data_IF_181252649668
#
_entry.id   IF_181252649668
#
_cell.length_a   1.000
_cell.length_b   1.000
_cell.length_c   1.000
_cell.angle_alpha   90.00
_cell.angle_beta   90.00
_cell.angle_gamma   90.00
#
_symmetry.space_group_name_H-M   'P 1'
#
loop_
_entity.id
_entity.type
_entity.pdbx_description
1 polymer ?
#
# COMPACT_ATOMS: atom_id res chain seq x y z
N UNK A 1 -25.76 -60.75 -27.92
CA UNK A 1 -25.15 -59.92 -28.83
C UNK A 1 -26.22 -58.36 -28.91
N UNK A 2 -25.67 -57.55 -29.38
CA UNK A 2 -26.24 -55.76 -29.24
C UNK A 2 -26.38 -55.20 -27.84
N UNK A 3 -25.71 -54.45 -26.86
CA UNK A 3 -25.62 -53.79 -26.46
C UNK A 3 -24.58 -53.31 -25.14
N UNK A 4 -23.52 -52.47 -26.02
CA UNK A 4 -22.59 -51.92 -25.31
C UNK A 4 -21.33 -51.23 -26.50
N UNK A 5 -22.50 -50.25 -27.16
CA UNK A 5 -21.38 -48.72 -27.98
C UNK A 5 -22.20 -48.01 -28.33
N UNK A 6 -22.69 -47.33 -27.33
CA UNK A 6 -23.12 -45.85 -27.52
C UNK A 6 -23.02 -45.08 -26.69
N UNK A 7 -21.90 -44.70 -25.33
CA UNK A 7 -21.35 -44.49 -24.29
C UNK A 7 -20.31 -43.64 -24.62
N UNK A 8 -19.84 -43.51 -26.02
CA UNK A 8 -18.06 -43.01 -26.36
C UNK A 8 -18.08 -41.77 -27.23
N UNK A 9 -19.22 -41.04 -26.99
CA UNK A 9 -18.93 -39.51 -27.63
C UNK A 9 -19.84 -38.02 -26.67
N UNK A 10 -19.20 -38.74 -24.92
CA UNK A 10 -20.39 -37.94 -24.04
C UNK A 10 -18.99 -37.08 -23.40
N UNK A 11 -17.55 -37.87 -23.28
CA UNK A 11 -16.69 -37.53 -22.48
C UNK A 11 -15.16 -37.15 -23.30
N UNK A 12 -14.72 -36.66 -24.30
CA UNK A 12 -13.75 -35.78 -24.71
C UNK A 12 -13.57 -34.65 -25.07
N UNK A 13 -13.65 -33.99 -24.16
CA UNK A 13 -13.29 -32.33 -24.71
C UNK A 13 -13.12 -31.45 -23.72
N UNK A 14 -12.72 -32.41 -22.29
CA UNK A 14 -12.43 -31.22 -21.06
C UNK A 14 -10.79 -31.78 -20.61
N UNK A 15 -9.76 -32.06 -21.53
CA UNK A 15 -8.83 -32.85 -20.29
C UNK A 15 -7.17 -31.49 -20.92
N UNK A 16 -7.49 -30.61 -21.79
CA UNK A 16 -6.20 -30.49 -22.60
C UNK A 16 -5.98 -28.79 -21.60
N UNK A 17 -5.63 -28.52 -20.88
CA UNK A 17 -4.88 -27.25 -20.23
C UNK A 17 -4.88 -26.95 -18.90
N UNK A 18 -3.63 -27.97 -18.55
CA UNK A 18 -2.56 -27.74 -17.24
C UNK A 18 -1.88 -28.24 -17.26
N UNK A 19 -0.56 -27.85 -17.55
CA UNK A 19 1.04 -28.44 -17.36
C UNK A 19 1.43 -27.33 -17.56
N UNK A 20 2.45 -27.02 -16.18
CA UNK A 20 3.49 -26.48 -16.09
C UNK A 20 3.43 -25.51 -15.04
N UNK A 21 3.54 -26.34 -13.85
CA UNK A 21 4.58 -25.57 -12.90
C UNK A 21 4.57 -26.70 -11.49
N UNK A 22 6.13 -27.34 -11.49
CA UNK A 22 5.90 -28.33 -10.19
C UNK A 22 5.81 -27.43 -9.18
N UNK A 23 5.29 -28.03 -7.98
CA UNK A 23 5.62 -28.43 -6.90
C UNK A 23 4.84 -28.88 -5.36
N UNK A 24 4.93 -29.81 -5.29
CA UNK A 24 4.44 -30.84 -3.88
C UNK A 24 3.34 -31.09 -3.65
N UNK A 25 2.73 -32.17 -3.82
CA UNK A 25 1.69 -32.58 -3.18
C UNK A 25 1.97 -32.70 -1.29
N UNK A 26 1.85 -31.40 -1.14
CA UNK A 26 1.75 -31.04 0.85
C UNK A 26 0.52 -31.81 0.71
N UNK A 27 0.54 -33.19 2.02
CA UNK A 27 -0.26 -33.37 3.11
C UNK A 27 -1.14 -32.60 2.97
N UNK A 28 -3.09 -32.80 2.93
CA UNK A 28 -4.29 -32.14 3.51
C UNK A 28 -4.13 -31.83 5.02
N UNK A 29 -3.34 -32.65 5.63
CA UNK A 29 -3.28 -32.67 7.05
C UNK A 29 -2.33 -31.42 7.55
N UNK A 30 -1.17 -31.29 6.74
CA UNK A 30 -0.07 -29.70 6.82
C UNK A 30 -1.06 -28.75 6.06
N UNK A 31 -1.73 -28.48 5.46
CA UNK A 31 -2.60 -27.63 5.29
C UNK A 31 -3.47 -26.82 6.36
N UNK A 32 -4.29 -28.56 6.96
CA UNK A 32 -4.69 -27.43 8.43
C UNK A 32 -3.65 -26.85 9.27
N UNK A 33 -2.97 -27.71 9.57
CA UNK A 33 -1.68 -27.36 10.22
C UNK A 33 -1.29 -25.72 10.87
N UNK A 34 -1.16 -25.13 8.96
CA UNK A 34 -0.82 -23.91 8.43
C UNK A 34 -1.84 -23.39 8.46
N UNK A 35 -3.15 -23.90 8.73
CA UNK A 35 -4.49 -22.96 8.66
C UNK A 35 -4.42 -21.68 9.14
N UNK A 36 -4.45 -20.81 8.84
CA UNK A 36 -4.62 -19.19 9.09
C UNK A 36 -5.69 -18.44 8.68
N UNK A 37 -6.35 -17.38 9.50
CA UNK A 37 -7.42 -16.72 8.50
C UNK A 37 -6.78 -15.50 7.75
N UNK A 38 -7.50 -14.77 6.83
CA UNK A 38 -6.37 -14.27 6.12
C UNK A 38 -6.41 -12.48 6.68
N UNK A 39 -6.91 -12.42 7.46
CA UNK A 39 -7.04 -11.20 8.93
C UNK A 39 -5.82 -10.98 9.58
N UNK A 40 -5.45 -12.57 10.48
CA UNK A 40 -4.64 -13.28 11.28
C UNK A 40 -3.49 -12.92 10.35
N UNK A 41 -3.09 -14.03 9.80
CA UNK A 41 -1.83 -13.58 8.38
C UNK A 41 -1.34 -12.25 8.23
N UNK A 42 -2.64 -11.26 8.47
CA UNK A 42 -2.32 -9.58 7.89
C UNK A 42 -1.61 -9.00 9.66
N UNK A 43 -2.20 -9.30 10.10
CA UNK A 43 -1.83 -8.84 11.37
C UNK A 43 -0.61 -9.10 12.07
N UNK A 44 -0.29 -10.66 11.84
CA UNK A 44 1.08 -11.77 11.64
C UNK A 44 1.86 -10.52 11.05
N UNK A 45 2.12 -10.83 9.74
CA UNK A 45 2.78 -9.67 8.89
C UNK A 45 3.40 -8.64 9.15
N UNK A 46 2.22 -7.72 9.35
CA UNK A 46 2.36 -6.43 10.00
C UNK A 46 3.64 -6.44 10.73
N UNK A 47 2.95 -7.03 11.98
CA UNK A 47 3.84 -6.61 13.29
C UNK A 47 5.40 -7.61 13.45
N UNK A 48 5.47 -8.70 12.21
CA UNK A 48 6.54 -8.64 11.97
C UNK A 48 7.54 -7.74 11.22
N UNK A 49 7.18 -7.43 10.51
CA UNK A 49 8.10 -6.44 9.62
C UNK A 49 7.88 -5.08 10.39
N UNK A 50 7.07 -4.55 11.22
CA UNK A 50 7.13 -3.19 11.67
C UNK A 50 8.34 -3.78 13.05
N UNK A 51 8.13 -4.95 13.58
CA UNK A 51 9.24 -5.51 14.55
C UNK A 51 11.16 -5.05 13.76
N UNK A 52 11.12 -5.82 12.57
CA UNK A 52 12.39 -6.23 11.96
C UNK A 52 12.61 -4.78 11.06
N UNK A 53 11.50 -3.67 10.93
CA UNK A 53 11.91 -2.44 10.59
C UNK A 53 12.81 -1.30 12.22
N UNK A 54 12.16 -1.38 13.48
CA UNK A 54 12.64 -1.39 14.52
C UNK A 54 13.67 -1.96 14.91
N UNK A 55 14.18 -2.67 14.61
CA UNK A 55 15.68 -3.61 15.08
C UNK A 55 16.33 -2.86 13.48
N UNK A 56 16.02 -3.08 12.20
CA UNK A 56 17.52 -2.38 11.72
C UNK A 56 17.79 -0.52 11.86
N UNK A 57 16.36 -0.17 12.05
CA UNK A 57 16.35 2.09 12.92
C UNK A 57 17.51 1.11 14.15
N UNK A 58 17.48 1.27 15.06
CA UNK A 58 17.81 0.66 16.24
C UNK A 58 19.72 0.18 15.70
N UNK A 59 19.71 -0.82 15.16
CA UNK A 59 21.36 -0.85 14.98
C UNK A 59 21.80 0.11 13.92
N UNK A 60 20.73 1.05 13.17
CA UNK A 60 21.19 2.38 12.24
C UNK A 60 21.32 3.57 13.29
N UNK A 61 20.68 3.40 14.67
CA UNK A 61 20.86 4.72 15.43
C UNK A 61 22.23 5.14 15.80
N UNK A 62 22.25 6.28 15.88
CA UNK A 62 23.63 7.32 15.86
C UNK A 62 23.48 8.43 17.50
N UNK A 63 22.48 8.27 18.28
CA UNK A 63 22.45 9.04 19.44
C UNK A 63 21.29 8.12 20.47
N UNK A 64 21.51 8.59 21.63
CA UNK A 64 20.64 7.87 22.58
C UNK A 64 19.19 8.52 22.43
N UNK A 65 19.10 9.90 21.57
CA UNK A 65 17.66 10.32 21.28
C UNK A 65 16.83 9.68 20.09
N UNK A 66 17.87 9.51 19.05
CA UNK A 66 16.78 8.00 18.07
C UNK A 66 16.80 7.01 18.47
N UNK A 67 17.42 6.35 19.86
CA UNK A 67 17.17 5.01 20.42
C UNK A 67 15.53 5.08 21.83
N UNK A 68 15.87 6.55 21.71
CA UNK A 68 14.25 6.99 22.59
C UNK A 68 13.23 7.23 21.83
N UNK A 69 13.38 7.45 20.54
CA UNK A 69 12.44 7.68 19.56
C UNK A 69 11.98 6.35 19.13
N UNK A 70 13.18 5.24 18.85
CA UNK A 70 12.83 4.05 18.88
C UNK A 70 12.10 3.22 19.74
N UNK A 71 12.45 3.30 21.20
CA UNK A 71 12.13 2.78 22.27
C UNK A 71 10.44 2.85 22.31
N UNK A 72 10.14 4.38 21.99
CA UNK A 72 8.50 4.87 22.01
C UNK A 72 7.89 4.13 21.18
N UNK A 73 8.27 4.67 20.43
CA UNK A 73 7.49 3.61 18.70
C UNK A 73 6.88 1.77 19.37
N UNK A 74 8.57 1.40 20.04
CA UNK A 74 8.27 -0.05 20.08
C UNK A 74 7.27 -0.29 20.83
N UNK A 75 6.84 0.77 22.32
CA UNK A 75 6.24 0.39 23.25
C UNK A 75 4.33 0.92 22.96
N UNK A 76 3.95 1.14 21.88
CA UNK A 76 3.08 1.98 21.37
C UNK A 76 2.45 0.29 20.53
N UNK A 77 3.38 -0.37 20.53
CA UNK A 77 2.91 -1.70 19.45
C UNK A 77 2.36 -2.69 20.17
N UNK A 78 0.89 -2.57 19.78
CA UNK A 78 -0.36 -3.78 20.44
C UNK A 78 0.23 -4.67 19.27
N UNK A 79 0.15 -6.03 19.64
CA UNK A 79 -0.48 -7.30 19.00
C UNK A 79 -1.56 -8.23 19.71
N UNK A 80 -2.38 -8.47 18.87
CA UNK A 80 -3.11 -9.67 19.68
C UNK A 80 -3.42 -10.65 18.09
N UNK A 81 -4.14 -11.75 18.55
CA UNK A 81 -4.76 -12.69 17.74
C UNK A 81 -5.92 -13.58 17.90
N UNK A 82 -6.71 -13.81 17.16
CA UNK A 82 -7.48 -14.76 17.50
C UNK A 82 -7.34 -16.38 16.92
N UNK A 83 -7.21 -17.12 17.91
CA UNK A 83 -7.33 -18.46 17.53
C UNK A 83 -7.57 -19.36 16.99
N UNK A 84 -9.37 -18.98 17.04
CA UNK A 84 -10.35 -19.65 16.44
C UNK A 84 -10.32 -20.09 14.89
N UNK A 85 -10.57 -21.37 14.59
CA UNK A 85 -10.38 -21.74 13.56
C UNK A 85 -8.93 -21.66 12.96
N UNK A 86 -7.61 -21.24 13.46
CA UNK A 86 -6.29 -21.64 13.10
C UNK A 86 -5.73 -22.82 13.35
N UNK A 87 -4.86 -23.12 12.34
CA UNK A 87 -4.24 -24.41 12.64
C UNK A 87 -2.90 -24.41 14.07
N UNK A 88 -2.82 -25.45 14.57
CA UNK A 88 -1.66 -25.72 15.89
C UNK A 88 -0.21 -24.54 15.55
N UNK A 89 0.38 -25.10 14.29
CA UNK A 89 1.58 -24.48 13.76
C UNK A 89 1.39 -22.73 13.63
N UNK A 90 -0.03 -22.49 12.95
CA UNK A 90 0.00 -21.24 12.96
C UNK A 90 -0.01 -19.98 13.79
N UNK A 91 -1.23 -21.37 15.24
CA UNK A 91 -1.30 -20.34 16.30
C UNK A 91 0.17 -20.61 17.25
N UNK A 92 0.84 -21.53 17.30
CA UNK A 92 2.45 -21.25 17.77
C UNK A 92 3.58 -20.11 17.35
N UNK A 93 3.46 -20.17 15.71
CA UNK A 93 3.87 -18.85 14.91
C UNK A 93 3.22 -17.99 15.62
N UNK A 94 1.91 -17.31 15.71
CA UNK A 94 1.29 -16.34 16.30
C UNK A 94 1.62 -15.41 17.61
N UNK A 95 1.51 -16.50 18.32
CA UNK A 95 2.40 -16.69 19.63
C UNK A 95 3.67 -16.42 20.06
N UNK A 96 4.87 -16.80 19.00
CA UNK A 96 6.21 -16.56 19.16
C UNK A 96 6.43 -15.04 18.66
N UNK A 97 5.47 -14.82 17.93
CA UNK A 97 5.13 -12.94 17.76
C UNK A 97 5.00 -12.16 18.78
N UNK A 98 3.97 -12.87 19.29
CA UNK A 98 3.63 -11.71 20.39
C UNK A 98 4.60 -12.08 21.60
N UNK A 99 5.28 -13.24 21.64
CA UNK A 99 6.19 -13.08 23.03
C UNK A 99 7.55 -12.69 22.50
N UNK A 100 7.89 -12.73 21.18
CA UNK A 100 9.22 -11.73 20.68
C UNK A 100 8.82 -9.88 20.86
N UNK A 101 7.66 -9.71 20.79
CA UNK A 101 7.19 -8.00 21.19
C UNK A 101 7.12 -8.14 22.66
N UNK A 102 6.65 -8.90 23.37
CA UNK A 102 6.65 -8.83 24.65
C UNK A 102 7.98 -8.40 25.21
N UNK A 103 9.21 -9.33 25.11
CA UNK A 103 10.44 -9.24 25.31
C UNK A 103 10.87 -7.95 24.38
N UNK A 104 11.10 -7.48 23.82
CA UNK A 104 11.36 -6.13 23.03
C UNK A 104 11.08 -5.36 24.06
N UNK A 105 9.89 -5.40 24.20
CA UNK A 105 9.08 -3.92 25.24
C UNK A 105 9.60 -4.16 26.70
N UNK A 106 9.75 -5.03 27.04
CA UNK A 106 10.77 -5.80 28.55
C UNK A 106 12.26 -4.84 28.79
N UNK A 107 12.54 -5.28 27.69
CA UNK A 107 14.03 -4.70 27.46
C UNK A 107 14.47 -4.43 25.97
N UNK A 108 14.01 -2.91 25.18
CA UNK A 108 14.15 -2.56 24.14
C UNK A 108 16.05 -2.36 23.95
N UNK A 109 16.87 -2.24 24.93
CA UNK A 109 18.20 -2.49 24.69
C UNK A 109 18.69 -3.62 23.86
N UNK A 110 17.73 -5.21 23.63
CA UNK A 110 17.85 -6.04 22.92
C UNK A 110 17.91 -6.27 21.63
N UNK A 111 17.55 -5.17 21.12
CA UNK A 111 17.07 -4.49 19.60
C UNK A 111 18.49 -4.37 18.77
N UNK A 112 19.57 -3.48 19.63
CA UNK A 112 20.92 -3.57 19.17
C UNK A 112 22.21 -5.12 19.32
N UNK A 113 21.34 -6.15 19.56
CA UNK A 113 22.49 -7.12 20.21
C UNK A 113 22.06 -8.73 18.84
N UNK A 114 20.80 -8.31 18.35
CA UNK A 114 20.42 -9.44 17.50
C UNK A 114 21.59 -9.72 16.39
N UNK A 115 22.97 -9.31 15.83
CA UNK A 115 23.93 -9.82 15.19
C UNK A 115 25.32 -9.25 15.64
N UNK A 116 25.96 -9.33 16.87
CA UNK A 116 27.25 -9.26 16.91
C UNK A 116 27.73 -10.34 18.00
N UNK A 117 28.23 -11.66 16.88
CA UNK A 117 29.09 -12.21 17.41
C UNK A 117 29.91 -12.09 15.75
N UNK A 118 31.21 -11.77 15.85
CA UNK A 118 32.55 -11.66 15.99
C UNK A 118 33.86 -10.61 16.09
N UNK A 119 34.39 -10.61 16.77
CA UNK A 119 35.61 -10.26 16.21
C UNK A 119 36.75 -8.41 16.48
N UNK A 120 36.73 -8.04 17.97
CA UNK A 120 37.63 -6.62 17.53
C UNK A 120 38.92 -7.24 17.46
N UNK A 121 39.50 -7.03 16.72
CA UNK A 121 41.56 -6.81 16.53
C UNK A 121 41.57 -5.46 16.46
N UNK A 122 42.23 -4.84 17.89
CA UNK A 122 42.74 -3.57 17.80
C UNK A 122 44.19 -3.54 16.57
N UNK A 123 44.33 -2.44 16.06
CA UNK A 123 46.03 -1.94 15.60
C UNK A 123 45.79 -0.25 15.62
N UNK A 124 46.51 0.16 16.28
CA UNK A 124 47.05 1.93 16.49
C UNK A 124 47.56 2.48 15.09
N UNK A 125 47.33 3.25 14.13
CA UNK A 125 48.38 4.29 13.99
C UNK A 125 47.63 5.69 13.56
N UNK A 126 48.98 6.79 13.74
CA UNK A 126 49.13 8.26 14.25
C UNK A 126 48.61 9.04 12.81
N UNK A 127 48.22 10.30 13.16
CA UNK A 127 47.35 10.91 12.31
C UNK A 127 47.90 11.98 10.94
N UNK A 128 47.62 11.87 10.02
CA UNK A 128 46.88 12.98 9.09
C UNK A 128 45.15 12.83 9.27
N UNK A 129 44.38 13.28 10.09
CA UNK A 129 43.30 12.74 10.73
C UNK A 129 42.29 13.32 9.16
N UNK A 130 42.26 12.51 8.28
CA UNK A 130 41.38 12.03 7.38
C UNK A 130 39.93 11.84 8.34
N UNK A 131 38.94 12.82 8.44
CA UNK A 131 37.81 12.72 8.89
C UNK A 131 37.09 11.62 8.43
N UNK A 132 36.87 10.35 8.54
CA UNK A 132 35.83 9.31 8.35
C UNK A 132 34.40 10.11 8.65
N UNK A 133 34.05 10.17 7.32
CA UNK A 133 32.10 9.86 7.39
C UNK A 133 31.28 9.03 7.41
N UNK A 134 31.60 7.76 6.24
CA UNK A 134 31.12 6.24 6.58
C UNK A 134 32.17 5.15 5.96
N UNK A 135 32.51 4.72 6.62
CA UNK A 135 33.10 3.10 5.97
C UNK A 135 31.72 1.94 6.58
N UNK A 136 31.61 1.52 5.21
CA UNK A 136 30.56 0.27 5.25
C UNK A 136 31.10 -0.79 4.41
N UNK A 137 31.00 -2.19 4.77
CA UNK A 137 31.58 -3.50 3.98
C UNK A 137 30.74 -4.38 3.70
N UNK A 138 30.17 -5.02 2.49
CA UNK A 138 29.45 -6.01 2.32
C UNK A 138 28.05 -5.19 2.02
N UNK A 139 27.87 -3.98 2.23
CA UNK A 139 26.36 -3.48 2.25
C UNK A 139 25.35 -3.77 1.33
N UNK A 140 24.18 -4.36 1.24
CA UNK A 140 23.47 -4.92 0.04
C UNK A 140 22.80 -3.11 0.28
N UNK A 141 22.74 -2.90 -0.85
CA UNK A 141 21.73 -2.07 -1.99
C UNK A 141 20.71 -2.17 -2.90
N UNK A 142 19.55 -2.13 -2.32
CA UNK A 142 18.36 -2.71 -2.64
C UNK A 142 17.55 -1.66 -3.30
N UNK A 143 17.79 -0.53 -3.27
CA UNK A 143 17.37 1.04 -3.51
C UNK A 143 18.55 2.30 -3.56
N UNK A 144 18.02 3.14 -4.12
CA UNK A 144 19.22 4.46 -4.54
C UNK A 144 19.33 4.86 -2.67
N UNK A 145 20.58 5.00 -2.69
CA UNK A 145 21.48 5.54 -0.97
C UNK A 145 22.10 6.75 -0.85
N UNK A 146 21.91 7.74 -0.94
CA UNK A 146 22.45 9.27 -0.54
C UNK A 146 23.25 9.58 0.95
N UNK A 147 24.05 10.00 0.69
CA UNK A 147 25.29 10.36 1.74
C UNK A 147 25.27 11.57 1.96
N UNK A 148 24.37 12.68 2.36
CA UNK A 148 24.45 14.21 2.15
C UNK A 148 25.59 14.82 3.57
N UNK A 149 26.05 15.46 3.40
CA UNK A 149 27.66 16.30 4.01
C UNK A 149 27.34 17.35 3.82
N UNK A 150 27.98 18.49 4.79
CA UNK A 150 28.33 19.78 4.73
C UNK A 150 30.21 19.79 4.85
N UNK A 151 30.22 20.07 3.41
CA UNK A 151 31.69 20.55 3.51
C UNK A 151 32.00 22.54 3.35
N UNK A 152 33.26 22.38 3.56
CA UNK A 152 33.83 23.88 3.72
C UNK A 152 34.35 24.08 2.20
N UNK A 153 34.70 25.10 1.87
CA UNK A 153 35.28 25.61 0.53
C UNK A 153 36.65 24.51 0.68
N UNK A 154 37.44 24.29 -0.67
CA UNK A 154 38.76 23.71 -0.74
C UNK A 154 39.27 22.26 0.33
N UNK A 155 37.41 21.86 1.29
CA UNK A 155 37.57 20.47 1.80
C UNK A 155 38.19 19.43 0.30
N UNK A 156 38.59 18.49 0.80
CA UNK A 156 38.85 17.06 -0.08
C UNK A 156 38.04 15.96 0.63
N UNK A 157 37.45 15.97 0.04
CA UNK A 157 36.59 14.43 -0.45
C UNK A 157 37.08 13.23 -0.91
N UNK A 158 37.09 12.41 -0.20
CA UNK A 158 37.63 11.08 -0.76
C UNK A 158 36.57 10.22 -0.89
N UNK A 159 36.31 9.20 -1.92
CA UNK A 159 35.21 8.88 -2.53
C UNK A 159 36.06 7.54 -3.16
N UNK A 160 35.56 5.95 -2.12
CA UNK A 160 36.04 4.94 -2.51
C UNK A 160 34.62 3.71 -2.50
N UNK A 161 34.47 2.98 -3.28
CA UNK A 161 33.11 2.31 -3.80
C UNK A 161 33.59 1.34 -4.51
N UNK A 162 33.52 0.23 -4.14
CA UNK A 162 33.74 -0.98 -4.58
C UNK A 162 32.33 -2.10 -5.04
N UNK A 163 31.63 -2.08 -5.70
CA UNK A 163 30.26 -2.88 -5.98
C UNK A 163 30.63 -4.00 -6.77
N UNK A 164 30.40 -5.29 -6.20
CA UNK A 164 29.83 -6.80 -6.58
C UNK A 164 29.13 -6.39 -8.25
N UNK A 165 29.31 -5.77 -8.94
CA UNK A 165 28.13 -5.88 -9.71
C UNK A 165 28.42 -4.64 -10.80
N UNK A 166 27.71 -3.33 -10.66
CA UNK A 166 27.42 -2.35 -12.00
C UNK A 166 26.66 -1.33 -10.40
N UNK A 167 27.33 -0.16 -10.63
CA UNK A 167 26.84 1.04 -10.28
C UNK A 167 26.86 2.41 -10.80
N UNK A 168 26.12 3.42 -10.23
CA UNK A 168 26.32 5.00 -10.63
C UNK A 168 26.51 5.19 -9.26
N UNK A 169 27.74 5.88 -9.19
CA UNK A 169 27.94 6.90 -7.76
C UNK A 169 27.82 8.17 -8.99
N UNK A 170 27.08 9.19 -8.21
CA UNK A 170 26.92 10.63 -7.92
C UNK A 170 27.21 11.91 -7.18
N UNK A 171 28.12 12.21 -7.76
CA UNK A 171 28.14 13.75 -6.71
C UNK A 171 27.52 14.91 -6.98
N UNK A 172 26.43 15.47 -5.84
CA UNK A 172 25.70 16.69 -6.25
C UNK A 172 26.14 18.21 -4.57
N UNK A 173 25.63 19.14 -5.52
CA UNK A 173 25.90 20.37 -5.05
C UNK A 173 24.35 20.54 -4.44
N UNK A 174 23.88 20.09 -3.30
CA UNK A 174 22.71 20.45 -2.97
C UNK A 174 22.49 21.92 -2.98
N UNK A 175 23.00 22.74 -2.67
CA UNK A 175 22.44 24.01 -2.31
C UNK A 175 22.17 24.44 -3.76
N UNK A 176 23.28 24.33 -5.19
CA UNK A 176 23.15 24.77 -6.32
C UNK A 176 21.87 24.05 -7.26
N UNK A 177 21.90 23.04 -6.77
CA UNK A 177 21.06 21.90 -7.34
C UNK A 177 21.74 21.33 -8.59
N UNK A 178 22.67 20.94 -8.43
CA UNK A 178 23.71 20.78 -9.65
C UNK A 178 24.43 19.15 -9.36
N UNK A 179 24.11 18.09 -10.58
CA UNK A 179 25.22 17.11 -10.15
C UNK A 179 26.53 17.69 -10.76
N UNK A 180 27.90 17.49 -9.94
CA UNK A 180 29.41 17.79 -10.55
C UNK A 180 29.83 16.85 -11.24
N UNK A 181 29.49 15.77 -10.60
CA UNK A 181 30.49 14.52 -10.76
C UNK A 181 29.70 13.12 -11.25
N UNK A 182 29.87 12.08 -12.17
CA UNK A 182 28.88 11.28 -12.00
C UNK A 182 30.26 9.78 -12.74
N UNK A 183 30.09 9.00 -12.24
CA UNK A 183 30.91 7.12 -12.42
C UNK A 183 30.20 6.21 -12.70
N UNK A 184 30.26 5.52 -13.84
CA UNK A 184 29.70 4.29 -13.56
C UNK A 184 30.66 3.22 -13.11
N UNK A 185 30.43 2.44 -12.30
CA UNK A 185 31.27 1.96 -11.66
C UNK A 185 31.06 0.47 -11.68
N UNK A 186 32.08 -0.32 -12.09
CA UNK A 186 31.59 -1.98 -12.16
C UNK A 186 32.91 -2.79 -11.61
N UNK A 187 33.91 -1.87 -10.73
CA UNK A 187 34.88 -2.58 -9.84
C UNK A 187 35.59 -1.39 -9.05
N UNK A 188 36.72 -1.93 -8.48
CA UNK A 188 36.46 -0.16 -7.36
C UNK A 188 37.10 1.43 -7.85
N UNK A 189 36.19 2.18 -7.33
CA UNK A 189 36.26 3.67 -7.94
C UNK A 189 36.97 3.97 -6.64
N UNK A 190 38.25 5.13 -6.62
CA UNK A 190 38.86 5.81 -5.82
C UNK A 190 38.91 7.04 -6.48
N UNK A 191 38.30 8.21 -5.90
CA UNK A 191 38.01 9.52 -6.39
C UNK A 191 38.53 10.37 -4.92
N UNK A 192 39.53 11.20 -5.51
CA UNK A 192 39.33 12.96 -4.71
C UNK A 192 38.94 13.84 -5.42
N UNK A 193 38.17 14.85 -4.68
CA UNK A 193 37.11 15.74 -5.11
C UNK A 193 37.32 16.90 -4.14
N UNK A 194 38.01 18.40 -5.04
CA UNK A 194 37.96 19.49 -4.02
C UNK A 194 36.67 19.93 -3.77
N UNK A 195 36.23 20.45 -3.08
CA UNK A 195 35.25 21.50 -3.11
C UNK A 195 34.86 22.38 -2.74
N UNK A 196 33.96 22.89 -3.85
CA UNK A 196 34.60 24.73 -4.68
C UNK A 196 34.02 25.70 -3.66
N UNK A 197 32.48 25.29 -3.04
CA UNK A 197 32.10 26.03 -2.13
C UNK A 197 31.47 25.55 -0.60
N UNK A 198 31.54 26.02 -0.05
CA UNK A 198 30.96 26.09 1.24
C UNK A 198 29.15 25.30 1.11
N UNK A 199 28.98 24.19 1.41
CA UNK A 199 27.63 23.67 0.95
C UNK A 199 27.24 22.40 1.39
N UNK A 200 26.27 21.44 1.57
CA UNK A 200 25.86 20.35 1.28
C UNK A 200 25.86 19.52 0.45
N UNK A 201 26.68 18.93 0.46
CA UNK A 201 27.09 17.64 -0.87
C UNK A 201 26.61 16.54 -0.74
N UNK A 202 26.50 15.80 -1.83
CA UNK A 202 25.65 14.34 -1.45
C UNK A 202 25.91 13.55 -2.28
N UNK A 203 26.95 12.49 -2.08
CA UNK A 203 26.95 11.27 -2.84
C UNK A 203 25.53 10.63 -2.61
N UNK A 204 25.34 10.21 -3.91
CA UNK A 204 24.55 9.22 -4.88
C UNK A 204 25.35 7.78 -5.12
N UNK A 205 24.74 6.29 -4.43
CA UNK A 205 24.66 5.57 -4.91
C UNK A 205 23.65 4.81 -5.19
N UNK A 206 23.96 4.12 -6.60
CA UNK A 206 22.58 3.42 -7.17
C UNK A 206 22.96 2.09 -8.07
N UNK A 207 22.05 1.15 -7.78
CA UNK A 207 22.33 0.18 -8.31
C UNK A 207 21.90 -0.10 -10.05
N UNK A 208 22.65 -0.25 -10.85
CA UNK A 208 22.30 -0.67 -12.09
C UNK A 208 21.11 -1.55 -12.44
N UNK A 209 21.36 -2.58 -11.62
CA UNK A 209 20.42 -4.12 -11.67
C UNK A 209 19.32 -4.12 -10.95
N UNK A 210 19.39 -2.68 -10.01
CA UNK A 210 18.05 -2.46 -8.27
C UNK A 210 18.61 -3.22 -7.56
N UNK A 211 19.28 -3.99 -7.40
CA UNK A 211 19.99 -4.49 -6.41
C UNK A 211 21.82 -4.83 -6.63
N UNK A 212 22.48 -4.81 -5.36
CA UNK A 212 24.19 -5.06 -5.20
C UNK A 212 24.56 -5.23 -4.14
N UNK A 213 25.85 -6.03 -3.68
CA UNK A 213 26.57 -5.88 -2.63
C UNK A 213 27.53 -4.74 -2.37
N UNK A 214 27.81 -4.25 -2.13
CA UNK A 214 29.48 -3.24 -2.17
C UNK A 214 29.92 -2.76 -0.66
N UNK A 215 31.40 -2.55 -0.77
CA UNK A 215 31.93 -1.45 -0.01
C UNK A 215 31.57 -0.22 -0.27
N UNK A 216 31.55 0.64 0.76
CA UNK A 216 31.72 2.01 0.45
C UNK A 216 32.79 2.61 1.56
N UNK A 217 33.77 3.93 1.43
CA UNK A 217 34.33 4.88 2.23
C UNK A 217 34.26 5.98 1.29
N UNK A 218 33.89 6.79 2.85
CA UNK A 218 33.72 7.88 2.28
C UNK A 218 34.50 8.95 3.69
N UNK A 219 35.42 9.77 3.04
CA UNK A 219 36.22 10.74 4.20
C UNK A 219 36.58 12.11 3.76
N UNK A 220 36.88 12.61 4.71
CA UNK A 220 37.20 14.06 3.83
C UNK A 220 38.38 14.43 4.38
N UNK A 221 39.34 15.61 4.51
CA UNK A 221 40.55 16.29 4.41
C UNK A 221 40.13 17.53 4.71
N UNK A 222 39.81 18.35 5.64
CA UNK A 222 39.07 19.38 6.10
C UNK A 222 40.23 20.28 6.08
N UNK A 223 39.96 21.44 5.18
CA UNK A 223 40.64 22.80 5.17
C UNK A 223 41.23 23.55 6.26
N UNK A 224 39.84 23.08 7.34
CA UNK A 224 40.42 23.47 8.46
C UNK A 224 40.37 22.39 9.79
N UNK A 225 40.48 22.42 10.99
CA UNK A 225 40.41 21.45 12.02
C UNK A 225 38.51 21.80 12.31
N UNK A 226 38.01 22.45 12.07
CA UNK A 226 36.64 22.87 12.57
C UNK A 226 35.47 21.68 12.42
N UNK A 227 34.50 21.35 13.50
CA UNK A 227 33.95 19.96 12.72
C UNK A 227 32.86 20.63 11.89
N UNK A 228 32.18 20.14 10.75
CA UNK A 228 31.30 20.41 10.10
C UNK A 228 29.88 20.36 10.28
N UNK A 229 28.82 20.93 10.29
CA UNK A 229 27.64 21.03 10.74
C UNK A 229 27.28 19.57 10.59
N UNK A 230 26.24 19.15 11.25
CA UNK A 230 25.54 17.72 11.08
C UNK A 230 24.42 18.32 9.62
N UNK A 231 23.74 17.42 8.89
CA UNK A 231 23.23 17.47 7.99
C UNK A 231 21.86 16.61 8.57
N UNK A 232 20.56 17.38 8.30
CA UNK A 232 19.62 16.70 8.86
C UNK A 232 18.37 16.30 7.30
N UNK A 233 17.84 15.89 6.64
CA UNK A 233 16.88 15.28 6.08
C UNK A 233 15.16 15.71 5.57
N UNK A 234 14.64 15.94 5.25
CA UNK A 234 12.80 15.96 5.21
C UNK A 234 12.36 15.93 3.89
N UNK A 235 11.61 14.86 4.04
CA UNK A 235 10.91 14.83 2.34
C UNK A 235 9.59 15.81 2.23
N UNK A 236 9.34 16.28 1.31
CA UNK A 236 8.72 17.05 0.40
C UNK A 236 7.84 17.00 -0.99
N UNK A 237 6.51 16.83 -0.77
CA UNK A 237 5.70 17.26 -2.28
C UNK A 237 6.51 17.96 -3.03
N UNK A 238 6.82 17.92 -4.48
CA UNK A 238 7.47 18.31 -5.74
C UNK A 238 6.38 18.53 -6.83
N UNK A 239 7.10 19.11 -8.08
CA UNK A 239 6.25 18.10 -9.26
C UNK A 239 7.52 17.62 -9.98
N UNK A 240 6.98 16.95 -10.77
CA UNK A 240 7.93 16.11 -12.17
C UNK A 240 8.89 17.03 -12.65
N UNK A 241 10.02 16.50 -12.46
CA UNK A 241 11.47 17.16 -12.87
C UNK A 241 12.12 18.07 -11.98
N UNK A 242 11.25 18.28 -10.83
CA UNK A 242 12.64 19.32 -10.10
C UNK A 242 13.50 18.52 -9.12
N UNK A 243 14.60 18.84 -8.48
CA UNK A 243 15.71 18.63 -8.45
C UNK A 243 15.64 16.89 -7.31
N UNK A 244 16.07 16.20 -7.40
CA UNK A 244 15.85 14.85 -7.01
C UNK A 244 14.28 14.25 -6.40
N UNK A 245 13.75 14.56 -7.78
CA UNK A 245 11.95 14.53 -7.41
C UNK A 245 11.70 12.96 -7.85
N UNK A 246 11.48 12.51 -6.71
CA UNK A 246 11.28 10.82 -7.05
C UNK A 246 9.65 10.58 -7.31
N UNK A 247 9.38 9.94 -8.17
CA UNK A 247 7.60 9.12 -8.46
C UNK A 247 7.53 8.00 -7.37
N UNK A 248 6.48 8.09 -6.77
CA UNK A 248 5.64 7.24 -5.92
C UNK A 248 4.45 6.73 -6.36
N UNK A 249 4.13 5.55 -6.74
CA UNK A 249 2.92 5.23 -6.78
C UNK A 249 1.88 5.61 -5.94
N UNK A 250 0.99 5.90 -6.66
CA UNK A 250 -0.09 6.83 -5.88
C UNK A 250 -1.43 6.72 -6.36
N UNK A 251 -2.82 6.39 -5.08
CA UNK A 251 -4.03 6.55 -5.95
C UNK A 251 -4.63 8.05 -5.61
N UNK A 252 -5.18 8.67 -6.66
CA UNK A 252 -6.33 9.44 -6.42
C UNK A 252 -7.15 9.32 -6.22
N UNK A 253 -8.23 9.48 -5.60
CA UNK A 253 -9.90 9.48 -5.14
C UNK A 253 -10.77 10.50 -5.79
N UNK A 254 -11.86 10.60 -6.65
CA UNK A 254 -12.30 11.32 -7.05
C UNK A 254 -13.98 11.24 -7.14
N UNK A 255 -14.78 11.86 -6.61
CA UNK A 255 -15.81 12.04 -6.34
C UNK A 255 -16.40 11.86 -7.89
N UNK A 256 -17.65 11.42 -7.91
CA UNK A 256 -18.41 10.50 -8.82
C UNK A 256 -19.39 11.74 -9.55
N UNK A 257 -20.16 12.06 -8.62
CA UNK A 257 -21.56 12.50 -8.01
C UNK A 257 -20.86 13.70 -7.14
N UNK A 258 -21.72 14.89 -7.45
CA UNK A 258 -21.30 16.57 -6.94
C UNK A 258 -21.56 16.27 -5.28
N UNK A 259 -22.94 15.52 -5.10
CA UNK A 259 -23.39 15.72 -3.89
C UNK A 259 -23.93 13.95 -3.85
N UNK A 260 -24.34 13.34 -2.91
CA UNK A 260 -24.46 12.06 -2.21
C UNK A 260 -26.22 11.83 -3.18
N UNK A 261 -26.28 11.00 -4.07
CA UNK A 261 -27.78 10.69 -4.82
C UNK A 261 -28.49 10.02 -3.40
N UNK A 262 -29.63 10.36 -3.38
CA UNK A 262 -30.81 10.21 -1.96
C UNK A 262 -31.94 10.08 -3.15
N UNK A 263 -32.54 8.86 -3.10
CA UNK A 263 -33.80 8.24 -3.51
C UNK A 263 -34.36 7.49 -2.52
N UNK A 264 -35.76 7.82 -2.30
CA UNK A 264 -36.82 7.34 -1.36
C UNK A 264 -38.02 6.32 -1.99
N UNK A 265 -37.50 4.81 -1.47
CA UNK A 265 -38.66 3.61 -2.16
C UNK A 265 -39.50 3.53 -1.42
N UNK A 266 -40.78 3.67 -1.92
CA UNK A 266 -42.21 3.02 -1.35
C UNK A 266 -42.46 1.61 -1.07
N UNK A 267 -42.86 1.45 0.65
CA UNK A 267 -43.12 0.25 0.66
C UNK A 267 -44.39 0.00 -0.20
N UNK A 268 -44.34 -1.56 -0.41
CA UNK A 268 -45.49 -2.08 -1.68
C UNK A 268 -46.92 -1.63 -1.91
N UNK A 269 -47.33 -1.81 -0.35
CA UNK A 269 -48.61 -1.04 0.15
C UNK A 269 -48.69 0.40 -0.69
N UNK A 270 -48.15 1.14 0.02
CA UNK A 270 -48.13 2.93 -0.66
C UNK A 270 -47.91 3.19 -1.63
N UNK A 271 -47.08 2.58 -2.40
CA UNK A 271 -46.30 2.29 -3.66
C UNK A 271 -47.54 2.03 -4.57
N UNK A 272 -48.87 1.33 -4.46
CA UNK A 272 -50.35 0.82 -5.00
C UNK A 272 -50.81 2.49 -5.18
N UNK A 273 -50.85 3.63 -4.19
CA UNK A 273 -51.30 4.52 -4.04
C UNK A 273 -50.67 5.49 -4.60
N UNK A 274 -49.54 5.74 -4.08
CA UNK A 274 -48.27 7.32 -4.65
C UNK A 274 -47.00 6.46 -4.30
N UNK A 275 -46.09 7.12 -5.15
CA UNK A 275 -44.77 6.88 -5.32
C UNK A 275 -44.51 5.49 -5.92
N UNK A 276 -43.28 5.10 -6.18
CA UNK A 276 -42.16 4.24 -6.59
C UNK A 276 -41.90 3.29 -6.11
N UNK A 277 -41.63 2.21 -5.90
CA UNK A 277 -41.20 0.93 -5.02
C UNK A 277 -39.36 0.96 -6.07
N UNK A 278 -39.54 1.58 -7.08
CA UNK A 278 -38.34 1.26 -7.63
C UNK A 278 -37.56 2.45 -7.79
N UNK A 279 -36.28 2.59 -7.92
CA UNK A 279 -35.17 3.73 -8.47
C UNK A 279 -34.39 2.98 -8.93
N UNK A 280 -34.01 4.16 -10.05
CA UNK A 280 -32.85 3.76 -11.07
C UNK A 280 -31.78 5.19 -10.61
N UNK A 281 -30.33 4.76 -10.43
CA UNK A 281 -29.20 6.16 -10.19
C UNK A 281 -28.26 5.49 -11.49
N UNK A 282 -27.95 6.56 -12.47
CA UNK A 282 -27.05 6.37 -13.55
C UNK A 282 -25.78 6.83 -12.52
N UNK A 283 -24.73 5.84 -12.75
CA UNK A 283 -23.65 6.01 -12.35
C UNK A 283 -22.25 6.41 -13.56
N UNK A 284 -21.84 7.36 -14.22
CA UNK A 284 -20.73 7.91 -14.76
C UNK A 284 -19.29 7.00 -14.60
N UNK A 285 -19.05 6.65 -15.77
CA UNK A 285 -17.81 6.08 -15.44
C UNK A 285 -16.51 7.21 -15.89
N UNK A 286 -15.98 7.85 -14.74
CA UNK A 286 -14.78 8.56 -15.43
C UNK A 286 -13.79 7.70 -16.43
N UNK A 287 -13.01 8.49 -17.41
CA UNK A 287 -12.00 8.38 -18.23
C UNK A 287 -11.02 7.70 -17.73
N UNK A 288 -9.96 6.88 -17.34
CA UNK A 288 -9.03 6.55 -16.71
C UNK A 288 -9.28 5.83 -15.30
N UNK A 289 -10.39 5.76 -15.18
CA UNK A 289 -10.38 5.27 -13.69
C UNK A 289 -10.13 3.60 -13.78
N UNK A 290 -9.84 3.22 -13.04
CA UNK A 290 -9.05 1.83 -12.79
C UNK A 290 -10.24 1.15 -11.94
N UNK A 291 -11.28 1.83 -11.00
CA UNK A 291 -11.63 1.21 -9.75
C UNK A 291 -12.67 2.48 -9.55
N UNK A 292 -14.38 1.58 -9.47
CA UNK A 292 -15.05 2.44 -9.21
C UNK A 292 -15.62 2.03 -7.78
N UNK A 293 -16.32 2.84 -6.86
CA UNK A 293 -16.12 2.05 -5.66
C UNK A 293 -17.52 3.33 -5.16
N UNK A 294 -18.37 2.41 -3.87
CA UNK A 294 -19.66 2.76 -3.95
C UNK A 294 -19.77 2.75 -2.70
N UNK A 295 -20.19 3.84 -1.71
CA UNK A 295 -20.77 3.81 -0.19
C UNK A 295 -22.44 3.83 -0.38
N UNK A 296 -23.40 2.84 -0.04
CA UNK A 296 -24.74 2.86 0.38
C UNK A 296 -25.51 2.56 1.78
N UNK A 297 -26.09 3.48 2.24
CA UNK A 297 -26.32 3.74 3.43
C UNK A 297 -28.47 3.70 3.20
N UNK A 298 -28.78 2.77 3.24
CA UNK A 298 -29.89 1.95 3.65
C UNK A 298 -30.69 2.07 5.00
N UNK A 299 -31.68 3.09 5.19
CA UNK A 299 -32.33 3.64 6.26
C UNK A 299 -34.08 3.75 6.00
N UNK A 300 -34.50 3.09 7.30
CA UNK A 300 -36.11 3.27 7.23
C UNK A 300 -36.40 5.00 7.40
N UNK A 301 -35.39 5.94 8.06
CA UNK A 301 -35.08 7.18 8.40
C UNK A 301 -34.97 8.08 6.70
N UNK A 302 -35.64 8.71 6.94
CA UNK A 302 -35.45 9.55 5.90
C UNK A 302 -34.07 10.88 6.35
N UNK A 303 -33.30 10.96 7.53
CA UNK A 303 -32.45 11.76 8.00
C UNK A 303 -31.32 11.96 7.10
N UNK A 304 -30.51 12.76 7.35
CA UNK A 304 -29.24 12.66 6.37
C UNK A 304 -28.49 12.42 7.87
N UNK A 305 -27.21 11.54 7.32
CA UNK A 305 -26.54 10.84 8.66
C UNK A 305 -25.12 11.65 8.77
N UNK A 306 -24.35 12.18 9.71
CA UNK A 306 -23.32 12.65 9.83
C UNK A 306 -22.32 12.73 9.07
N UNK A 307 -22.11 11.44 8.45
CA UNK A 307 -21.46 10.49 7.68
C UNK A 307 -21.40 10.55 6.15
N UNK A 308 -22.75 10.81 5.66
CA UNK A 308 -23.46 11.19 4.46
C UNK A 308 -22.49 12.42 3.32
N UNK A 309 -21.97 12.10 2.37
CA UNK A 309 -21.22 12.87 1.48
C UNK A 309 -19.82 12.92 2.09
N UNK A 310 -19.22 12.36 2.89
CA UNK A 310 -17.50 12.09 3.68
C UNK A 310 -16.76 10.79 2.84
N UNK A 311 -17.86 10.14 1.99
CA UNK A 311 -16.92 8.84 1.27
C UNK A 311 -15.61 8.88 0.29
N UNK A 312 -15.53 9.71 -0.06
CA UNK A 312 -14.35 10.45 -0.94
C UNK A 312 -13.01 10.46 -0.35
N UNK A 313 -13.39 11.44 0.66
CA UNK A 313 -12.74 12.12 1.97
C UNK A 313 -12.37 10.80 2.66
N UNK A 314 -13.26 10.23 3.16
CA UNK A 314 -12.47 8.89 4.09
C UNK A 314 -11.53 8.30 2.75
N UNK A 315 -11.92 7.74 2.23
CA UNK A 315 -11.35 6.69 1.44
C UNK A 315 -10.00 7.61 1.06
N UNK A 316 -9.83 8.78 0.95
CA UNK A 316 -8.46 9.62 0.08
C UNK A 316 -7.66 9.44 1.59
N UNK A 317 -8.16 9.73 2.82
CA UNK A 317 -7.11 9.41 3.99
C UNK A 317 -7.37 8.11 4.31
N UNK A 318 -8.04 7.15 3.99
CA UNK A 318 -7.28 5.52 3.98
C UNK A 318 -6.52 5.46 3.61
N UNK A 319 -6.37 5.80 2.10
CA UNK A 319 -5.27 5.16 1.16
C UNK A 319 -3.86 6.39 1.27
N UNK A 320 -3.96 7.36 2.16
CA UNK A 320 -2.81 7.83 2.97
C UNK A 320 -2.02 7.39 4.13
N UNK A 321 -2.97 6.34 4.83
CA UNK A 321 -2.83 5.87 5.64
C UNK A 321 -1.86 4.39 5.29
N UNK A 322 -2.83 4.02 4.57
CA UNK A 322 -2.04 2.51 3.70
C UNK A 322 -0.27 2.94 2.89
N UNK A 323 -0.24 4.15 2.74
CA UNK A 323 0.69 4.33 1.90
C UNK A 323 2.35 4.48 3.41
N UNK A 324 1.35 5.22 4.56
CA UNK A 324 2.34 5.39 5.35
C UNK A 324 3.20 3.90 5.93
N UNK A 325 2.07 2.57 5.85
CA UNK A 325 2.57 1.72 6.18
C UNK A 325 3.06 0.55 5.84
N UNK A 326 3.86 1.24 4.63
CA UNK A 326 5.48 0.58 4.02
C UNK A 326 4.51 -0.69 3.21
N UNK A 327 3.26 -0.48 3.02
CA UNK A 327 2.85 -1.53 2.34
C UNK A 327 3.25 -1.10 0.71
N UNK A 328 4.00 -2.23 -0.32
CA UNK A 328 4.42 -1.39 -1.40
C UNK A 328 3.01 -2.31 -2.32
N UNK A 329 2.27 -0.77 -2.08
CA UNK A 329 0.59 -1.25 -2.73
C UNK A 329 0.77 -1.41 -4.14
N UNK A 330 1.50 -1.15 -5.02
CA UNK A 330 1.93 -1.26 -6.46
C UNK A 330 2.79 -2.21 -7.28
N UNK A 331 2.61 -3.04 -7.38
CA UNK A 331 3.54 -4.10 -7.93
C UNK A 331 2.94 -3.87 -9.51
N UNK A 332 1.54 -3.88 -9.94
CA UNK A 332 0.82 -4.28 -10.86
C UNK A 332 0.25 -3.07 -11.30
N UNK A 333 -0.07 -2.57 -12.63
CA UNK A 333 -0.81 -1.37 -13.63
C UNK A 333 -2.17 -1.59 -12.96
N UNK A 334 -2.70 -2.29 -12.61
CA UNK A 334 -3.89 -2.73 -11.82
C UNK A 334 -3.62 -2.75 -10.38
N UNK A 335 -4.65 -1.58 -9.22
CA UNK A 335 -5.34 -1.82 -8.24
C UNK A 335 -5.60 -3.42 -8.14
N UNK A 336 -4.93 -3.35 -7.38
CA UNK A 336 -5.28 -4.90 -6.52
C UNK A 336 -6.13 -5.30 -5.60
N UNK A 337 -6.98 -5.84 -5.76
CA UNK A 337 -8.17 -6.14 -4.49
C UNK A 337 -8.21 -6.39 -3.16
N UNK A 338 -6.69 -6.36 -2.84
CA UNK A 338 -6.46 -6.35 -0.95
C UNK A 338 -6.53 -4.60 -1.28
N UNK A 339 -6.04 -3.92 -1.78
CA UNK A 339 -6.32 -2.37 -1.63
C UNK A 339 -7.71 -2.03 -1.58
N UNK A 340 -8.41 -2.06 -2.53
CA UNK A 340 -9.69 -1.77 -2.67
C UNK A 340 -10.68 -2.22 -1.35
N UNK A 341 -10.41 -3.78 -0.73
CA UNK A 341 -11.07 -4.21 0.56
C UNK A 341 -10.31 -3.41 1.68
N UNK A 342 -9.36 -3.44 1.57
CA UNK A 342 -8.70 -2.12 2.67
C UNK A 342 -9.39 -0.60 2.88
N UNK A 343 -9.16 -0.32 1.55
CA UNK A 343 -10.24 0.79 1.35
C UNK A 343 -11.59 0.56 1.56
N UNK A 344 -12.36 -0.01 1.19
CA UNK A 344 -14.02 -0.25 1.52
C UNK A 344 -13.99 -1.10 3.17
N UNK A 345 -12.83 -1.57 3.55
CA UNK A 345 -13.41 -2.14 5.03
C UNK A 345 -13.16 -0.81 6.11
N UNK A 346 -12.74 0.40 5.56
CA UNK A 346 -11.98 1.40 6.84
C UNK A 346 -13.45 2.55 6.49
N UNK A 347 -14.50 2.05 5.64
CA UNK A 347 -15.18 3.12 4.99
C UNK A 347 -16.71 2.86 5.38
N UNK A 348 -16.59 2.00 5.92
CA UNK A 348 -18.30 0.98 6.29
C UNK A 348 -19.47 2.72 6.66
N UNK A 349 -20.23 1.99 6.06
CA UNK A 349 -21.68 2.69 6.14
C UNK A 349 -22.36 1.65 7.66
N UNK A 350 -23.24 2.89 8.48
CA UNK A 350 -23.92 2.20 9.42
C UNK A 350 -25.01 0.92 8.83
N UNK A 351 -25.29 0.21 9.46
CA UNK A 351 -26.47 -0.97 9.50
C UNK A 351 -27.33 -0.55 10.02
N UNK A 352 -28.80 -0.66 9.93
CA UNK A 352 -29.90 -0.91 10.24
C UNK A 352 -30.66 -2.13 9.51
N UNK A 353 -31.07 -3.13 11.06
CA UNK A 353 -31.70 -4.07 10.70
C UNK A 353 -32.71 -4.70 9.91
N UNK A 354 -33.15 -3.58 9.82
CA UNK A 354 -34.74 -3.51 9.04
C UNK A 354 -34.58 -2.81 7.71
N UNK A 355 -33.50 -2.28 7.33
CA UNK A 355 -33.31 -1.33 6.16
C UNK A 355 -32.91 -1.72 5.17
N UNK A 356 -33.52 -3.24 4.08
CA UNK A 356 -32.71 -3.68 2.95
C UNK A 356 -33.16 -3.06 1.61
N UNK A 357 -33.27 -3.21 0.67
CA UNK A 357 -33.68 -3.40 -0.96
C UNK A 357 -32.75 -4.52 -1.75
N UNK A 358 -33.51 -4.89 -2.55
CA UNK A 358 -32.78 -5.49 -3.76
C UNK A 358 -31.88 -4.60 -4.74
N UNK A 359 -30.91 -4.80 -4.76
CA UNK A 359 -29.43 -3.71 -5.73
C UNK A 359 -29.23 -4.19 -7.03
N UNK A 360 -29.62 -3.98 -7.77
CA UNK A 360 -29.45 -4.59 -9.31
C UNK A 360 -28.43 -3.48 -10.16
N UNK A 361 -27.15 -3.95 -10.63
CA UNK A 361 -26.06 -3.67 -11.89
C UNK A 361 -26.68 -3.85 -13.23
N UNK A 362 -27.58 -2.93 -13.78
CA UNK A 362 -27.28 -3.03 -15.02
C UNK A 362 -26.92 -2.42 -15.87
N UNK A 363 -26.62 -2.20 -16.65
CA UNK A 363 -25.64 -2.53 -17.60
C UNK A 363 -25.69 -2.61 -19.49
N UNK A 364 -27.08 -1.95 -19.45
CA UNK A 364 -27.28 -1.83 -20.88
C UNK A 364 -28.41 -0.64 -20.27
N UNK A 365 -28.71 0.26 -21.54
CA UNK A 365 -29.88 1.24 -20.67
C UNK A 365 -31.04 0.95 -21.15
N UNK A 366 -31.48 0.18 -22.47
CA UNK A 366 -32.64 -0.41 -22.33
C UNK A 366 -33.33 -1.47 -20.88
N UNK A 367 -32.30 -2.39 -20.71
CA UNK A 367 -32.61 -2.81 -19.31
C UNK A 367 -32.83 -1.63 -17.98
N UNK A 368 -32.36 -0.52 -18.06
CA UNK A 368 -32.04 -0.30 -16.97
C UNK A 368 -33.72 0.76 -17.04
N UNK A 369 -33.72 1.15 -18.70
CA UNK A 369 -35.03 2.01 -18.90
C UNK A 369 -36.13 0.81 -18.57
N UNK A 370 -36.55 -0.42 -19.00
CA UNK A 370 -37.39 -1.09 -18.58
C UNK A 370 -37.38 -1.78 -17.39
N UNK A 371 -36.25 -1.83 -16.63
CA UNK A 371 -36.65 -1.63 -15.36
C UNK A 371 -37.35 -0.82 -14.03
N UNK A 372 -37.00 0.95 -14.88
CA UNK A 372 -37.57 1.95 -14.36
C UNK A 372 -39.46 1.78 -14.60
N UNK A 373 -39.27 1.86 -15.94
CA UNK A 373 -40.82 1.84 -16.37
C UNK A 373 -41.78 0.60 -15.74
N UNK A 374 -40.65 -0.66 -14.86
CA UNK A 374 -41.82 -1.39 -14.30
C UNK A 374 -42.49 -2.11 -15.34
N UNK A 375 -41.61 -2.87 -15.88
CA UNK A 375 -42.44 -3.50 -17.33
C UNK A 375 -42.40 -4.42 -17.32
N UNK A 376 -42.06 -5.25 -16.19
CA UNK A 376 -41.55 -6.90 -15.81
C UNK A 376 -41.53 -7.06 -14.37
N UNK A 377 -41.53 -8.17 -13.85
CA UNK A 377 -41.08 -8.47 -12.59
C UNK A 377 -40.08 -8.72 -12.30
N UNK A 378 -39.35 -8.60 -11.07
CA UNK A 378 -37.30 -8.02 -11.01
C UNK A 378 -36.81 -9.75 -11.75
N UNK A 379 -37.18 -10.40 -11.44
CA UNK A 379 -36.58 -11.76 -12.17
C UNK A 379 -36.60 -12.10 -13.82
N UNK A 380 -36.86 -11.11 -14.81
CA UNK A 380 -36.67 -10.96 -15.78
C UNK A 380 -35.65 -9.83 -16.46
N UNK A 381 -35.47 -9.10 -15.77
CA UNK A 381 -34.46 -8.05 -16.23
C UNK A 381 -32.86 -9.03 -16.35
N UNK A 382 -32.23 -8.62 -17.19
CA UNK A 382 -30.85 -8.50 -17.69
C UNK A 382 -29.73 -7.69 -16.45
N UNK A 383 -29.60 -8.51 -15.55
CA UNK A 383 -28.60 -7.88 -15.00
C UNK A 383 -27.48 -8.08 -14.86
N UNK A 384 -26.25 -7.53 -13.97
CA UNK A 384 -24.81 -8.50 -13.68
C UNK A 384 -24.92 -8.99 -12.38
N UNK A 385 -25.14 -10.51 -12.87
CA UNK A 385 -25.72 -11.11 -11.42
C UNK A 385 -24.37 -11.17 -10.02
N UNK A 386 -23.18 -10.88 -10.80
CA UNK A 386 -22.20 -11.51 -9.75
C UNK A 386 -21.82 -9.83 -8.67
N UNK A 387 -22.50 -9.15 -9.66
CA UNK A 387 -22.65 -7.41 -9.05
C UNK A 387 -24.14 -7.42 -8.29
N UNK A 388 -24.77 -8.09 -8.01
CA UNK A 388 -26.54 -7.26 -7.86
C UNK A 388 -26.32 -8.34 -6.55
N UNK A 389 -27.48 -7.72 -5.89
CA UNK A 389 -27.53 -8.90 -4.49
C UNK A 389 -29.21 -8.46 -3.98
N UNK A 390 -30.24 -9.07 -3.60
CA UNK A 390 -30.78 -9.40 -3.50
C UNK A 390 -30.88 -8.79 -1.48
N UNK A 391 -31.95 -7.97 -1.00
CA UNK A 391 -31.71 -8.34 0.39
C UNK A 391 -30.38 -7.19 0.55
N UNK A 392 -30.21 -6.63 -0.20
CA UNK A 392 -28.77 -5.61 0.37
C UNK A 392 -29.16 -4.96 1.22
N UNK A 393 -28.58 -4.84 2.54
CA UNK A 393 -28.40 -3.56 3.75
C UNK A 393 -27.06 -2.41 3.29
N UNK A 394 -27.24 -1.50 4.02
CA UNK A 394 -25.93 -0.45 4.01
C UNK A 394 -24.27 -1.16 3.85
N UNK A 395 -23.76 -1.06 3.12
CA UNK A 395 -22.79 -1.42 2.36
C UNK A 395 -21.94 -0.70 1.57
N UNK A 396 -20.72 -1.06 1.31
CA UNK A 396 -20.08 -0.73 0.81
C UNK A 396 -19.16 -1.60 -0.24
N UNK A 397 -18.97 -1.07 -1.75
CA UNK A 397 -18.55 -2.48 -2.88
C UNK A 397 -18.04 -1.54 -4.01
N UNK A 398 -17.86 -2.44 -4.94
CA UNK A 398 -16.83 -2.64 -5.99
C UNK A 398 -17.60 -2.76 -7.01
N UNK A 399 -17.75 -1.40 -7.83
CA UNK A 399 -18.84 -1.79 -9.27
C UNK A 399 -17.28 -1.80 -10.76
N UNK A 400 -18.05 -3.18 -11.32
CA UNK A 400 -16.70 -3.37 -12.52
C UNK A 400 -17.65 -3.04 -13.69
N UNK A 401 -16.98 -2.12 -14.39
CA UNK A 401 -17.57 -1.25 -15.58
C UNK A 401 -17.08 -1.81 -17.12
N UNK A 402 -16.43 -2.95 -16.92
CA UNK A 402 -16.36 -3.92 -17.61
C UNK A 402 -15.81 -3.32 -19.23
N UNK A 403 -15.25 -2.35 -18.91
CA UNK A 403 -15.49 -1.31 -20.42
C UNK A 403 -16.33 -0.19 -20.75
N UNK A 404 -17.83 -0.07 -20.01
CA UNK A 404 -18.68 0.39 -20.28
C UNK A 404 -18.26 1.88 -19.71
N UNK A 405 -19.31 2.83 -20.10
CA UNK A 405 -19.08 4.76 -19.87
C UNK A 405 -20.24 5.16 -19.01
N UNK A 406 -20.68 4.19 -18.49
CA UNK A 406 -22.34 4.23 -17.47
C UNK A 406 -22.68 2.72 -16.76
N UNK A 407 -22.76 3.09 -15.64
CA UNK A 407 -23.42 1.95 -15.04
C UNK A 407 -24.68 2.22 -14.31
N UNK A 408 -26.07 1.41 -14.39
CA UNK A 408 -27.11 1.93 -14.06
C UNK A 408 -27.14 0.66 -12.34
N UNK A 409 -27.43 1.78 -11.49
CA UNK A 409 -27.99 0.71 -10.38
C UNK A 409 -29.59 0.95 -10.11
N UNK A 410 -29.59 -0.12 -9.84
CA UNK A 410 -31.20 -0.47 -10.04
C UNK A 410 -31.87 -0.35 -8.43
N UNK A 411 -32.26 0.02 -8.00
CA UNK A 411 -32.94 -0.38 -6.52
C UNK A 411 -34.43 -0.64 -6.66
N UNK A 412 -34.37 -1.38 -5.51
CA UNK A 412 -36.23 -2.34 -5.50
C UNK A 412 -36.58 -2.60 -4.39
N UNK A 413 -37.57 -1.76 -3.43
CA UNK A 413 -37.84 -1.78 -2.20
C UNK A 413 -39.15 -2.96 -1.99
N UNK A 414 -38.55 -4.48 -1.79
CA UNK A 414 -39.16 -5.81 -1.62
C UNK A 414 -40.19 -5.96 -0.99
N UNK A 415 -39.83 -4.76 0.05
CA UNK A 415 -41.18 -4.75 1.50
C UNK A 415 -42.44 -4.06 1.69
N UNK A 416 -43.35 -4.69 1.87
CA UNK A 416 -44.81 -4.49 1.66
C UNK A 416 -44.49 -3.18 2.73
N UNK A 417 -43.85 -2.97 4.06
CA UNK A 417 -44.84 -1.85 5.20
C UNK A 417 -43.79 -0.92 5.43
N UNK A 418 -42.82 -0.75 5.23
CA UNK A 418 -41.71 0.52 5.60
C UNK A 418 -41.41 1.18 3.95
N UNK A 419 -41.05 2.58 4.51
CA UNK A 419 -40.46 2.98 3.44
C UNK A 419 -39.25 3.16 3.73
N UNK A 420 -38.03 3.19 2.63
CA UNK A 420 -36.85 2.26 2.52
C UNK A 420 -36.41 4.21 1.76
N UNK A 421 -34.74 4.09 2.39
CA UNK A 421 -34.56 5.88 2.01
C UNK A 421 -33.09 5.46 1.40
N UNK A 422 -32.38 5.68 0.77
CA UNK A 422 -31.24 5.27 -0.38
C UNK A 422 -30.20 6.68 -0.36
N UNK A 423 -28.75 6.43 0.90
CA UNK A 423 -27.41 7.68 -0.16
C UNK A 423 -26.81 6.43 -0.81
N UNK A 424 -26.36 6.89 -1.89
CA UNK A 424 -25.67 6.58 -2.92
C UNK A 424 -24.35 7.71 -2.95
N UNK A 425 -23.14 7.50 -2.61
CA UNK A 425 -21.78 8.37 -3.19
C UNK A 425 -20.85 7.18 -3.88
N UNK A 426 -20.56 7.74 -4.79
CA UNK A 426 -19.61 6.41 -5.54
C UNK A 426 -18.47 7.76 -5.97
N UNK A 427 -17.28 7.06 -5.78
CA UNK A 427 -15.83 7.56 -5.80
C UNK A 427 -15.11 6.81 -6.94
N UNK A 428 -14.30 7.10 -7.34
CA UNK A 428 -13.52 6.65 -8.84
C UNK A 428 -12.07 6.99 -8.06
N UNK A 429 -11.05 5.67 -8.23
CA UNK A 429 -9.68 5.58 -7.77
C UNK A 429 -9.11 5.77 -9.15
N UNK A 430 -8.27 6.35 -9.19
CA UNK A 430 -6.70 6.36 -10.11
C UNK A 430 -5.57 6.18 -10.48
N UNK A 431 -5.43 5.66 -10.85
CA UNK A 431 -3.54 5.27 -10.29
C UNK A 431 -2.74 6.44 -10.86
N UNK A 432 -2.23 7.22 -9.86
CA UNK A 432 -1.34 8.12 -10.64
C UNK A 432 0.01 7.94 -9.91
N UNK A 433 0.71 9.22 -10.05
CA UNK A 433 2.12 9.46 -9.29
C UNK A 433 2.07 10.68 -8.25
N UNK A 434 2.52 10.66 -7.60
CA UNK A 434 2.92 11.29 -6.60
C UNK A 434 4.52 11.66 -6.73
N UNK A 435 4.84 12.99 -6.41
CA UNK A 435 6.61 13.00 -6.86
C UNK A 435 6.87 14.05 -5.36
N UNK A 436 8.11 13.13 -4.48
CA UNK A 436 8.63 13.75 -3.18
C UNK A 436 9.90 13.70 -3.45
N UNK A 437 10.85 15.09 -3.08
CA UNK A 437 11.83 15.31 -3.34
C UNK A 437 12.60 14.82 -1.73
N UNK A 438 14.11 14.55 -1.31
CA UNK A 438 14.16 14.93 -0.65
C UNK A 438 14.69 16.47 -0.02
N UNK A 439 15.16 17.59 1.22
CA UNK A 439 15.58 18.57 1.18
C UNK A 439 16.13 18.56 2.60
N UNK A 440 17.58 19.23 2.64
CA UNK A 440 18.83 18.72 3.56
C UNK A 440 19.07 20.36 3.97
N UNK A 441 19.11 20.38 5.15
CA UNK A 441 19.55 21.25 6.15
C UNK A 441 20.78 21.05 6.67
N UNK A 442 21.44 22.45 7.33
CA UNK A 442 22.53 22.18 8.70
C UNK A 442 21.56 22.31 9.80
N UNK A 443 21.83 21.72 10.82
CA UNK A 443 21.95 21.49 12.16
C UNK A 443 22.62 22.31 13.24
#
# INVERSE_FOLDING_TARGET
>A
MKGLLQILYGGLLLCTLLTCVGCGQGNKKDAELDKISELEQMKYDNISQKLDLLCSKAQSAHSDLDLQTIYTELSQIEYDYNPDGMGERAQQKCQQLKDRLAVLQASPSSLQQISSSNEASTSESRPSASKGLISRRHMKVDAVKRYPYYFKSQDQLHISVTPHGSARVSLFDINRQKRLKQWHVQSTLEEQVTIPSDGIYMIELRPDGGELITDISLSYEGADNNKRPRVSERTVSCKQGDFLAEATASVRVSTVFKEPKKVGLRGNLKSIFSGKSRALISVPVPAGSDAILYYLRISTNEKTAPSDGKFADNLSLASKQIKILGIKVYEKRTLSSSVIDRLLFNTRPPREEDAFCNMYVLTDATQAKKFQDETASSGHYKYAVEQSQMGTQSCNGELKPKGRKTLYLGFENERMRYDNYIWLEVASLTHTKEYTRPVYFTR
#
